data_IF_447720252111
#
_entry.id   IF_447720252111
#
_cell.length_a   1.000
_cell.length_b   1.000
_cell.length_c   1.000
_cell.angle_alpha   90.00
_cell.angle_beta   90.00
_cell.angle_gamma   90.00
#
_symmetry.space_group_name_H-M   'P 1'
#
loop_
_entity.id
_entity.type
_entity.pdbx_description
1 polymer ?
#
# COMPACT_ATOMS: atom_id res chain seq x y z
N UNK A 1 24.67 15.25 12.54
CA UNK A 1 25.22 14.46 11.97
C UNK A 1 24.99 12.80 11.67
N UNK A 2 24.84 12.33 12.93
CA UNK A 2 24.49 10.77 13.29
C UNK A 2 22.77 11.10 13.34
N UNK A 3 22.15 11.99 13.41
CA UNK A 3 20.73 11.68 13.43
C UNK A 3 20.38 12.11 12.29
N UNK A 4 20.80 13.17 11.39
CA UNK A 4 20.72 13.32 9.78
C UNK A 4 21.00 11.89 8.82
N UNK A 5 22.10 11.13 9.30
CA UNK A 5 22.06 9.61 7.99
C UNK A 5 20.70 8.98 8.85
N UNK A 6 20.37 8.92 9.95
CA UNK A 6 19.65 7.84 10.51
C UNK A 6 18.04 8.29 10.11
N UNK A 7 17.73 9.61 10.00
CA UNK A 7 16.94 10.24 9.81
C UNK A 7 16.72 10.01 8.03
N UNK A 8 17.58 10.12 7.39
CA UNK A 8 17.69 10.00 5.51
C UNK A 8 17.84 8.23 5.13
N UNK A 9 17.69 7.41 6.27
CA UNK A 9 18.03 6.19 6.09
C UNK A 9 16.30 5.64 6.06
N UNK A 10 15.63 6.15 7.34
CA UNK A 10 14.61 5.95 7.62
C UNK A 10 13.67 6.45 6.76
N UNK A 11 13.67 7.22 6.30
CA UNK A 11 13.24 8.54 5.04
C UNK A 11 13.42 6.97 3.32
N UNK A 12 14.54 6.23 3.43
CA UNK A 12 14.27 5.68 2.09
C UNK A 12 14.11 4.61 2.45
N UNK A 13 13.68 4.17 3.67
CA UNK A 13 12.74 2.70 4.20
C UNK A 13 11.27 3.07 3.86
N UNK A 14 11.05 3.94 4.37
CA UNK A 14 9.49 4.47 4.08
C UNK A 14 9.08 4.60 3.05
N UNK A 15 10.20 5.08 1.86
CA UNK A 15 9.74 5.11 0.55
C UNK A 15 9.63 3.55 -0.06
N UNK A 16 10.26 2.70 0.20
CA UNK A 16 10.42 1.62 0.25
C UNK A 16 9.36 1.06 0.25
N UNK A 17 8.99 0.56 1.75
CA UNK A 17 7.43 0.56 2.22
C UNK A 17 6.24 1.09 1.41
N UNK A 18 6.24 2.34 1.12
CA UNK A 18 5.10 3.02 0.38
C UNK A 18 4.83 2.50 -1.06
N UNK A 19 6.14 2.15 -1.70
CA UNK A 19 6.19 0.97 -3.03
C UNK A 19 5.85 0.12 -2.66
N UNK A 20 5.91 -1.13 -2.11
CA UNK A 20 5.39 -2.62 -1.50
C UNK A 20 4.00 -2.49 -1.23
N UNK A 21 3.43 -1.24 -0.44
CA UNK A 21 2.21 -1.40 -0.35
C UNK A 21 1.55 -1.04 -1.30
N UNK A 22 1.72 -0.19 -2.58
CA UNK A 22 1.31 0.16 -3.46
C UNK A 22 1.28 -1.34 -4.70
N UNK A 23 2.67 -2.09 -4.84
CA UNK A 23 2.22 -3.24 -5.60
C UNK A 23 1.86 -4.08 -4.55
N UNK A 24 1.35 -4.49 -3.65
CA UNK A 24 0.62 -5.67 -3.00
C UNK A 24 -1.35 -5.43 -2.95
N UNK A 25 -1.22 -3.98 -3.14
CA UNK A 25 -2.33 -3.40 -2.86
C UNK A 25 -2.54 -3.75 -4.92
N UNK A 26 -2.43 -3.64 -5.70
CA UNK A 26 -2.43 -3.76 -6.94
C UNK A 26 -2.45 -5.03 -7.36
N UNK A 27 -1.98 -5.88 -6.48
CA UNK A 27 -1.87 -7.41 -6.91
C UNK A 27 -2.76 -7.59 -6.03
N UNK A 28 -3.18 -7.42 -5.29
CA UNK A 28 -4.62 -7.54 -4.86
C UNK A 28 -6.21 -7.56 -5.60
N UNK A 29 -5.89 -6.35 -6.27
CA UNK A 29 -6.93 -5.60 -7.07
C UNK A 29 -7.09 -6.61 -8.11
N UNK A 30 -5.56 -7.15 -8.83
CA UNK A 30 -5.91 -8.00 -9.79
C UNK A 30 -6.24 -9.60 -9.55
N UNK A 31 -5.69 -9.63 -8.31
CA UNK A 31 -6.27 -11.49 -7.78
C UNK A 31 -7.80 -11.52 -7.76
N UNK A 32 -8.41 -10.31 -7.37
CA UNK A 32 -9.71 -10.30 -7.20
C UNK A 32 -10.67 -10.23 -8.50
N UNK A 33 -10.14 -9.33 -9.10
CA UNK A 33 -10.47 -9.23 -10.69
C UNK A 33 -10.30 -10.64 -11.37
N UNK A 34 -9.40 -11.14 -11.13
CA UNK A 34 -9.26 -12.60 -11.80
C UNK A 34 -10.29 -13.55 -11.42
N UNK A 35 -10.62 -13.75 -10.33
CA UNK A 35 -11.36 -14.45 -9.58
C UNK A 35 -12.45 -14.31 -9.81
N UNK A 36 -13.39 -12.75 -10.29
CA UNK A 36 -14.36 -12.51 -10.65
C UNK A 36 -14.76 -12.81 -12.41
N UNK A 37 -14.21 -12.99 -13.39
CA UNK A 37 -13.81 -13.26 -14.57
C UNK A 37 -13.65 -14.81 -14.56
N UNK A 38 -13.25 -15.73 -13.84
CA UNK A 38 -12.70 -17.31 -14.28
C UNK A 38 -14.02 -18.22 -13.61
N UNK A 39 -14.40 -19.33 -14.44
CA UNK A 39 -15.36 -20.37 -14.20
C UNK A 39 -15.01 -21.18 -13.27
N UNK A 40 -15.54 -21.04 -11.90
CA UNK A 40 -14.91 -21.25 -11.06
C UNK A 40 -14.62 -23.22 -10.68
N UNK A 41 -13.37 -23.04 -10.67
CA UNK A 41 -12.43 -24.63 -10.03
C UNK A 41 -12.62 -24.36 -9.00
N UNK A 42 -13.00 -25.43 -8.02
CA UNK A 42 -12.77 -25.22 -6.72
C UNK A 42 -11.18 -25.43 -6.12
N UNK A 43 -10.50 -26.19 -6.44
CA UNK A 43 -8.66 -25.92 -6.43
C UNK A 43 -8.60 -24.63 -6.05
N UNK A 44 -8.71 -23.67 -7.56
CA UNK A 44 -8.01 -23.11 -7.90
C UNK A 44 -8.64 -21.83 -7.23
N UNK A 45 -9.89 -21.62 -6.69
CA UNK A 45 -10.54 -20.89 -5.62
C UNK A 45 -10.15 -21.00 -4.01
N UNK A 46 -9.73 -22.12 -4.18
CA UNK A 46 -9.29 -22.48 -2.77
C UNK A 46 -7.62 -21.76 -2.86
N UNK A 47 -7.64 -21.83 -3.54
CA UNK A 47 -5.63 -20.83 -3.53
C UNK A 47 -5.84 -19.86 -3.78
N UNK A 48 -6.45 -19.38 -4.69
CA UNK A 48 -6.54 -17.92 -4.73
C UNK A 48 -7.01 -17.00 -3.36
N UNK A 49 -7.89 -17.55 -2.51
CA UNK A 49 -8.44 -17.16 -1.13
C UNK A 49 -6.86 -17.17 -0.52
N UNK A 50 -5.95 -18.27 -0.20
CA UNK A 50 -4.96 -18.38 0.56
C UNK A 50 -4.15 -17.25 -0.09
N UNK A 51 -3.97 -17.11 -1.33
CA UNK A 51 -2.88 -16.35 -1.91
C UNK A 51 -3.93 -14.95 -1.42
N UNK A 52 -4.80 -14.64 -1.37
CA UNK A 52 -5.12 -12.90 -1.31
C UNK A 52 -5.22 -13.14 0.21
N UNK A 53 -5.60 -13.95 1.48
CA UNK A 53 -5.02 -14.05 2.74
C UNK A 53 -4.10 -13.63 3.00
N UNK A 54 -2.67 -14.14 2.33
CA UNK A 54 -1.35 -13.87 2.43
C UNK A 54 -0.71 -12.65 2.17
N UNK A 55 -1.41 -11.98 1.00
CA UNK A 55 -1.41 -10.47 0.14
C UNK A 55 -2.00 -9.30 1.62
N UNK A 56 -3.07 -9.68 1.94
CA UNK A 56 -3.41 -9.16 3.24
C UNK A 56 -2.83 -8.99 4.57
N UNK A 57 -2.31 -9.98 4.92
CA UNK A 57 -1.20 -10.10 5.73
C UNK A 57 -0.45 -9.12 5.93
N UNK A 58 0.73 -9.80 4.40
CA UNK A 58 1.41 -8.49 4.47
C UNK A 58 1.24 -6.62 4.00
N UNK A 59 0.38 -6.84 3.79
CA UNK A 59 -0.20 -5.21 3.39
C UNK A 59 -0.51 -5.05 4.87
N UNK A 60 -0.87 -5.63 6.00
CA UNK A 60 -0.95 -4.96 7.13
C UNK A 60 0.13 -4.66 8.13
N UNK A 61 1.02 -6.34 7.69
CA UNK A 61 2.82 -5.54 8.62
C UNK A 61 3.40 -4.48 7.96
N UNK A 62 3.25 -4.22 6.43
CA UNK A 62 3.61 -3.15 5.65
C UNK A 62 3.39 -1.41 6.89
N UNK A 63 1.78 -1.61 6.74
CA UNK A 63 1.14 -0.67 7.54
C UNK A 63 1.40 -0.30 9.00
N UNK A 64 1.76 -1.54 9.63
CA UNK A 64 2.35 -1.22 11.38
C UNK A 64 3.48 -0.92 11.28
N UNK A 65 4.90 -1.23 10.19
CA UNK A 65 6.23 -1.05 10.19
C UNK A 65 6.25 0.44 9.59
N UNK A 66 5.53 1.25 8.68
CA UNK A 66 5.34 2.56 8.34
C UNK A 66 4.86 3.03 9.64
N UNK A 67 3.98 2.97 9.93
CA UNK A 67 3.25 3.55 11.72
C UNK A 67 4.49 3.38 12.65
N UNK A 68 4.88 2.32 13.30
CA UNK A 68 6.32 2.31 14.18
C UNK A 68 7.46 3.18 13.70
N UNK A 69 8.30 3.11 12.69
CA UNK A 69 8.74 4.23 12.01
C UNK A 69 8.55 5.60 11.56
N UNK A 70 7.58 5.58 11.39
CA UNK A 70 7.30 7.26 11.23
C UNK A 70 7.04 7.46 13.12
N UNK A 71 6.71 6.82 13.93
CA UNK A 71 6.76 6.76 15.62
C UNK A 71 8.18 6.97 16.03
N UNK A 72 9.22 5.95 15.61
CA UNK A 72 10.71 6.32 15.99
C UNK A 72 11.39 7.73 15.49
N UNK A 73 11.01 7.76 14.24
CA UNK A 73 11.67 8.90 13.53
C UNK A 73 10.74 9.98 12.96
N UNK A 74 10.53 10.61 13.69
CA UNK A 74 9.14 12.11 13.49
C UNK A 74 9.72 13.13 12.66
N UNK A 75 11.56 13.50 12.47
CA UNK A 75 12.08 14.22 11.48
C UNK A 75 11.93 13.37 9.94
N UNK A 76 11.79 12.00 9.97
CA UNK A 76 11.02 11.28 8.76
C UNK A 76 9.89 11.33 8.02
N UNK A 77 9.22 12.42 9.06
CA UNK A 77 7.49 12.19 8.97
C UNK A 77 7.02 13.29 7.23
N UNK A 78 8.18 13.88 7.21
CA UNK A 78 7.48 14.86 6.46
C UNK A 78 7.47 14.15 4.75
N UNK A 79 7.90 13.09 4.38
CA UNK A 79 7.11 12.16 3.39
C UNK A 79 5.63 11.93 3.62
N UNK A 80 5.19 12.58 2.97
CA UNK A 80 3.57 12.49 2.61
C UNK A 80 3.16 10.79 2.17
N UNK A 81 2.48 10.32 2.98
CA UNK A 81 2.25 8.80 2.34
C UNK A 81 1.37 9.19 0.78
N UNK A 82 2.16 8.35 -0.34
CA UNK A 82 1.62 8.50 -1.30
C UNK A 82 0.18 8.18 -1.55
N UNK A 83 -0.71 8.98 -0.82
CA UNK A 83 -3.08 9.03 -1.06
C UNK A 83 -2.56 8.89 -2.35
N UNK A 84 -2.80 7.88 -2.98
CA UNK A 84 -3.81 7.65 -4.29
C UNK A 84 -4.76 8.66 -4.69
N UNK A 85 -4.00 9.99 -5.25
CA UNK A 85 -5.48 10.27 -5.38
C UNK A 85 -6.19 9.88 -6.04
N UNK A 86 -7.42 9.30 -5.86
CA UNK A 86 -8.87 9.25 -6.75
C UNK A 86 -8.50 10.18 -7.86
N UNK A 87 -8.19 9.73 -9.44
CA UNK A 87 -8.87 10.74 -10.34
C UNK A 87 -9.22 12.02 -9.72
N UNK A 88 -8.71 13.28 -9.85
CA UNK A 88 -9.45 14.02 -9.48
C UNK A 88 -10.85 14.11 -10.63
N UNK A 89 -11.97 14.29 -9.52
CA UNK A 89 -13.11 14.54 -10.02
C UNK A 89 -13.20 15.95 -10.76
N UNK A 90 -13.69 16.18 -12.05
CA UNK A 90 -13.41 18.12 -12.45
C UNK A 90 -14.22 18.76 -11.59
N UNK A 91 -13.89 19.44 -10.94
CA UNK A 91 -14.65 20.60 -9.94
C UNK A 91 -15.76 20.66 -10.53
N UNK A 92 -16.91 20.20 -10.15
CA UNK A 92 -18.15 20.88 -10.53
C UNK A 92 -18.71 22.08 -10.38
N UNK A 93 -18.21 22.93 -11.58
CA UNK A 93 -18.16 24.10 -11.75
C UNK A 93 -19.92 24.08 -11.78
N UNK A 94 -20.95 24.73 -10.45
CA UNK A 94 -21.79 25.39 -10.38
C UNK A 94 -21.98 26.51 -10.92
N UNK A 95 -23.11 26.62 -12.32
CA UNK A 95 -23.32 28.38 -12.59
C UNK A 95 -24.13 28.91 -11.49
N UNK A 96 -24.13 29.73 -10.81
CA UNK A 96 -24.86 30.79 -10.25
C UNK A 96 -26.07 31.72 -10.75
#
# INVERSE_FOLDING_TARGET
MIEDRSAAQARALLTSLYEHVNEVSQSITETERRNQNAPVRPTAARHQRHHLIALRKDLYEAHRLIDELRRKFPSARDIPWPTTNPPEAPASVLPR
#
